data_IF_226847494474
#
_entry.id   IF_226847494474
#
_cell.length_a   1.000
_cell.length_b   1.000
_cell.length_c   1.000
_cell.angle_alpha   90.00
_cell.angle_beta   90.00
_cell.angle_gamma   90.00
#
_symmetry.space_group_name_H-M   'P 1'
#
loop_
_entity.id
_entity.type
_entity.pdbx_description
1 polymer ?
#
# COMPACT_ATOMS: atom_id res chain seq x y z
N UNK A 1 23.84 2.11 3.49
CA UNK A 1 23.04 2.18 3.57
C UNK A 1 21.55 2.81 5.07
N UNK A 2 21.60 3.54 5.18
CA UNK A 2 20.77 3.89 7.04
C UNK A 2 19.80 3.06 6.67
N UNK A 3 19.28 2.37 7.25
CA UNK A 3 18.24 1.64 7.23
C UNK A 3 16.82 2.42 7.72
N UNK A 4 16.59 3.62 7.19
CA UNK A 4 15.81 5.08 7.54
C UNK A 4 14.72 4.76 8.30
N UNK A 5 14.20 3.57 7.88
CA UNK A 5 12.95 2.92 8.88
C UNK A 5 13.61 2.57 10.39
N UNK A 6 14.40 2.45 10.70
CA UNK A 6 15.19 2.17 11.81
C UNK A 6 15.91 2.80 12.37
N UNK A 7 15.44 4.28 11.83
CA UNK A 7 15.14 5.15 12.94
C UNK A 7 13.71 5.58 13.59
N UNK A 8 13.75 5.69 15.03
CA UNK A 8 12.50 5.85 15.00
C UNK A 8 11.90 7.47 14.92
N UNK A 9 12.34 8.43 14.91
CA UNK A 9 11.67 9.68 14.59
C UNK A 9 11.19 9.68 13.02
N UNK A 10 11.55 9.09 12.18
CA UNK A 10 11.53 8.86 10.75
C UNK A 10 10.23 8.21 10.67
N UNK A 11 10.52 6.87 11.46
CA UNK A 11 9.27 5.61 11.80
C UNK A 11 7.78 6.63 12.15
N UNK A 12 8.08 7.49 13.20
CA UNK A 12 7.11 8.03 13.90
C UNK A 12 6.39 9.07 12.98
N UNK A 13 7.15 9.88 12.22
CA UNK A 13 6.73 10.65 11.46
C UNK A 13 5.85 10.18 10.22
N UNK A 14 6.31 8.64 9.79
CA UNK A 14 6.32 8.17 8.76
C UNK A 14 4.35 7.95 9.11
N UNK A 15 4.30 7.10 10.49
CA UNK A 15 3.03 6.37 10.85
C UNK A 15 2.03 7.60 11.19
N UNK A 16 2.38 8.80 11.02
CA UNK A 16 1.58 10.17 11.45
C UNK A 16 0.53 10.60 10.54
N UNK A 17 1.45 9.99 9.01
CA UNK A 17 0.63 10.43 7.78
C UNK A 17 -0.76 10.03 7.66
N UNK A 18 -1.60 10.74 7.17
CA UNK A 18 -2.95 10.26 6.87
C UNK A 18 -2.80 8.85 6.18
N UNK A 19 -2.32 8.61 5.13
CA UNK A 19 -2.00 7.16 4.20
C UNK A 19 -1.70 6.34 5.08
N UNK A 20 -1.32 6.60 6.35
CA UNK A 20 -0.65 5.48 7.04
C UNK A 20 -1.77 4.89 7.87
N UNK A 21 -2.50 5.99 8.79
CA UNK A 21 -3.64 6.10 9.62
C UNK A 21 -4.38 5.40 8.94
N UNK A 22 -5.12 5.91 7.87
CA UNK A 22 -6.64 6.13 7.11
C UNK A 22 -6.38 5.24 5.83
N UNK A 23 -5.10 4.69 5.35
CA UNK A 23 -5.15 3.70 4.52
C UNK A 23 -5.48 4.80 2.96
N UNK A 24 -5.56 3.37 2.04
CA UNK A 24 -5.96 3.82 0.65
C UNK A 24 -6.89 5.60 0.40
N UNK A 25 -8.13 5.29 1.01
CA UNK A 25 -8.74 6.48 0.73
C UNK A 25 -7.84 7.68 1.23
N UNK A 26 -7.33 7.58 2.07
CA UNK A 26 -6.10 8.89 2.38
C UNK A 26 -4.35 9.20 2.06
N UNK A 27 -4.62 7.95 0.52
CA UNK A 27 -3.72 7.90 -0.32
C UNK A 27 -3.80 9.34 -1.07
N UNK A 28 -3.40 9.89 -1.31
CA UNK A 28 -3.74 11.26 -2.58
C UNK A 28 -3.59 11.06 -3.71
N UNK A 29 -2.80 10.10 -4.09
CA UNK A 29 -2.45 9.30 -5.58
C UNK A 29 -3.50 7.86 -5.63
N UNK A 30 -4.50 7.75 -4.85
CA UNK A 30 -4.87 6.42 -4.93
C UNK A 30 -6.24 6.44 -6.11
N UNK A 31 -6.40 7.38 -5.81
CA UNK A 31 -7.65 7.94 -6.65
C UNK A 31 -7.51 7.26 -8.67
N UNK A 32 -6.32 7.94 -8.88
CA UNK A 32 -5.90 7.96 -10.05
C UNK A 32 -5.03 6.82 -10.18
N UNK A 33 -4.57 6.00 -9.35
CA UNK A 33 -3.33 4.59 -9.46
C UNK A 33 -4.31 3.49 -9.45
N UNK A 34 -5.28 3.19 -8.88
CA UNK A 34 -6.75 2.10 -8.86
C UNK A 34 -6.93 2.08 -10.10
N UNK A 35 -6.98 3.37 -11.05
CA UNK A 35 -8.00 3.04 -12.48
C UNK A 35 -6.81 2.33 -13.71
N UNK A 36 -5.30 2.73 -13.64
CA UNK A 36 -4.52 1.61 -13.88
C UNK A 36 -4.16 0.81 -13.43
N UNK A 37 -4.65 0.04 -12.46
CA UNK A 37 -3.77 -0.98 -11.86
C UNK A 37 -4.56 -2.22 -12.50
N UNK A 38 -4.61 -3.43 -12.86
CA UNK A 38 -4.95 -4.41 -13.69
C UNK A 38 -5.68 -5.21 -12.67
N UNK A 39 -6.30 -6.46 -13.29
CA UNK A 39 -6.95 -7.61 -12.64
C UNK A 39 -5.95 -8.43 -11.95
N UNK A 40 -6.10 -8.64 -10.57
CA UNK A 40 -5.10 -9.39 -9.97
C UNK A 40 -5.55 -11.40 -9.85
N UNK A 41 -5.93 -10.90 -10.62
CA UNK A 41 -6.78 -12.73 -10.23
C UNK A 41 -5.85 -13.51 -10.86
N UNK A 42 -4.79 -14.45 -10.33
CA UNK A 42 -4.05 -15.37 -10.65
C UNK A 42 -2.60 -14.49 -10.87
N UNK A 43 -2.71 -13.42 -10.58
CA UNK A 43 -1.22 -12.38 -10.68
C UNK A 43 -0.20 -12.59 -9.62
N UNK A 44 0.90 -13.34 -9.44
CA UNK A 44 1.46 -12.79 -8.76
C UNK A 44 2.31 -11.05 -8.15
N UNK A 45 2.42 -10.61 -7.10
CA UNK A 45 2.26 -9.30 -6.60
C UNK A 45 3.07 -8.63 -5.82
N UNK A 46 4.09 -8.15 -5.92
CA UNK A 46 5.25 -7.46 -5.52
C UNK A 46 4.79 -6.11 -4.99
N UNK A 47 4.64 -5.75 -3.68
CA UNK A 47 4.66 -4.51 -3.00
C UNK A 47 5.71 -3.94 -2.23
N UNK A 48 6.62 -3.30 -3.15
CA UNK A 48 7.71 -2.17 -2.30
C UNK A 48 7.14 -1.02 -2.04
N UNK A 49 7.90 -1.01 -0.67
CA UNK A 49 7.68 0.13 0.52
C UNK A 49 6.29 0.00 0.57
N UNK A 50 5.99 -0.91 0.65
CA UNK A 50 4.02 -1.85 1.40
C UNK A 50 3.82 -0.64 2.72
N UNK A 51 4.79 -0.05 3.44
CA UNK A 51 4.39 0.12 4.64
C UNK A 51 3.48 -0.62 5.09
N UNK A 52 2.25 -0.61 5.72
CA UNK A 52 1.06 -0.75 6.40
C UNK A 52 0.52 -2.21 5.72
N UNK A 53 0.85 -2.18 4.38
CA UNK A 53 0.44 -3.44 3.51
C UNK A 53 -1.25 -3.08 2.88
N UNK A 54 -1.36 -1.58 2.87
CA UNK A 54 -2.46 -1.46 1.96
C UNK A 54 -2.54 -1.49 0.87
N UNK A 55 -1.56 -1.84 -0.10
CA UNK A 55 -1.59 -2.22 -1.25
C UNK A 55 -1.89 -3.49 -1.23
N UNK A 56 -1.08 -4.13 -0.31
CA UNK A 56 -1.26 -5.66 -0.50
C UNK A 56 -2.20 -5.94 -0.19
N UNK A 57 -3.11 -5.40 1.17
CA UNK A 57 -4.45 -6.15 1.56
C UNK A 57 -5.25 -5.86 -0.12
N UNK A 58 -5.61 -4.34 -0.43
CA UNK A 58 -6.12 -4.42 -2.08
C UNK A 58 -5.84 -5.38 -3.18
N UNK A 59 -4.93 -5.47 -3.43
CA UNK A 59 -4.71 -6.47 -4.28
C UNK A 59 -4.78 -7.96 -3.92
N UNK A 60 -4.62 -8.52 -2.97
CA UNK A 60 -5.16 -10.12 -2.22
C UNK A 60 -6.83 -10.38 -2.05
N UNK A 61 -7.43 -8.86 -2.11
CA UNK A 61 -8.91 -8.75 -1.95
C UNK A 61 -9.58 -9.31 -3.29
N UNK A 62 -8.37 -8.56 -4.47
CA UNK A 62 -8.98 -8.87 -5.94
C UNK A 62 -8.28 -10.25 -6.13
N UNK A 63 -7.21 -10.87 -5.73
CA UNK A 63 -6.70 -12.38 -6.14
C UNK A 63 -8.10 -13.11 -6.54
N UNK A 64 -9.01 -13.09 -5.67
CA UNK A 64 -9.60 -14.50 -5.51
C UNK A 64 -11.13 -14.13 -6.34
N UNK A 65 -11.70 -13.25 -6.79
CA UNK A 65 -12.96 -12.93 -7.33
C UNK A 65 -12.45 -13.52 -8.83
N UNK A 66 -13.62 -15.03 -8.39
CA UNK A 66 -14.11 -15.82 -9.14
C UNK A 66 -15.57 -14.94 -9.83
N UNK A 67 -15.62 -14.73 -10.85
CA UNK A 67 -17.20 -14.62 -11.37
C UNK A 67 -17.95 -15.66 -10.75
#
# INVERSE_FOLDING_TARGET
MSADYDNPTFFDAYASMDRSKYGLDAAGEWHELKEVLPDFTGKTVLDLGCGYGWHCRYAANRWSKTK
#
